data_IF_291843411811
#
_entry.id   IF_291843411811
#
_cell.length_a   1.000
_cell.length_b   1.000
_cell.length_c   1.000
_cell.angle_alpha   90.00
_cell.angle_beta   90.00
_cell.angle_gamma   90.00
#
_symmetry.space_group_name_H-M   'P 1'
#
loop_
_entity.id
_entity.type
_entity.pdbx_description
1 polymer ?
#
# COMPACT_ATOMS: atom_id res chain seq x y z
N UNK A 1 15.16 -21.93 -11.62
CA UNK A 1 14.46 -21.28 -11.28
C UNK A 1 14.48 -20.15 -12.42
N UNK A 2 13.70 -20.41 -13.30
CA UNK A 2 14.03 -18.94 -14.37
C UNK A 2 13.09 -17.65 -13.96
N UNK A 3 13.54 -16.03 -15.02
CA UNK A 3 13.41 -14.82 -14.71
C UNK A 3 11.63 -15.16 -14.91
N UNK A 4 11.15 -15.98 -15.58
CA UNK A 4 9.65 -15.93 -16.16
C UNK A 4 8.82 -16.57 -14.43
N UNK A 5 9.35 -17.66 -14.42
CA UNK A 5 8.86 -18.11 -12.64
C UNK A 5 8.94 -16.64 -11.66
N UNK A 6 10.34 -16.08 -11.31
CA UNK A 6 10.55 -15.24 -10.62
C UNK A 6 9.21 -13.89 -10.81
N UNK A 7 8.72 -13.85 -12.32
CA UNK A 7 7.74 -12.71 -12.65
C UNK A 7 6.35 -13.30 -12.30
N UNK A 8 6.05 -14.92 -12.67
CA UNK A 8 4.54 -15.24 -12.30
C UNK A 8 4.91 -14.97 -11.20
N UNK A 9 5.70 -15.53 -10.17
CA UNK A 9 5.56 -15.29 -8.35
C UNK A 9 5.16 -13.75 -8.09
N UNK A 10 5.51 -12.57 -8.75
CA UNK A 10 5.34 -11.79 -8.02
C UNK A 10 3.98 -11.44 -8.33
N UNK A 11 3.88 -11.25 -10.03
CA UNK A 11 2.66 -10.54 -10.94
C UNK A 11 1.48 -11.55 -10.85
N UNK A 12 1.71 -12.99 -10.62
CA UNK A 12 0.25 -13.94 -11.04
C UNK A 12 -0.29 -14.36 -9.74
N UNK A 13 0.73 -14.37 -8.85
CA UNK A 13 0.08 -15.35 -7.43
C UNK A 13 0.02 -14.19 -6.52
N UNK A 14 -2.15 -14.14 -6.27
CA UNK A 14 -2.69 -13.31 -6.14
C UNK A 14 -2.90 -12.60 -4.93
N UNK A 15 -1.80 -12.07 -3.99
CA UNK A 15 -1.48 -11.45 -3.14
C UNK A 15 -0.20 -10.55 -3.40
N UNK A 16 -0.22 -9.02 -4.12
CA UNK A 16 0.60 -8.36 -4.23
C UNK A 16 0.52 -7.51 -2.80
N UNK A 17 0.75 -7.87 -1.94
CA UNK A 17 0.77 -6.74 -0.62
C UNK A 17 2.34 -6.16 -0.99
N UNK A 18 2.47 -5.36 0.51
CA UNK A 18 3.26 -4.42 -0.09
C UNK A 18 4.13 -5.27 0.03
N UNK A 19 4.74 -6.21 0.70
CA UNK A 19 5.87 -7.29 0.34
C UNK A 19 6.51 -7.76 -1.11
N UNK A 20 5.53 -7.48 -2.05
CA UNK A 20 6.12 -7.61 -3.62
C UNK A 20 6.43 -7.00 -4.52
N UNK A 21 6.07 -5.02 -4.18
CA UNK A 21 6.98 -3.92 -4.57
C UNK A 21 8.47 -4.32 -3.97
N UNK A 22 8.81 -4.76 -2.87
CA UNK A 22 10.07 -4.94 -2.10
C UNK A 22 11.09 -5.76 -2.84
N UNK A 23 10.25 -6.67 -3.58
CA UNK A 23 10.65 -7.93 -4.29
C UNK A 23 11.09 -7.29 -5.87
N UNK A 24 10.69 -6.27 -6.28
CA UNK A 24 10.59 -5.43 -7.62
C UNK A 24 11.81 -5.20 -7.24
N UNK A 25 11.64 -3.94 -6.38
CA UNK A 25 12.59 -3.32 -5.92
C UNK A 25 14.47 -4.16 -6.04
N UNK A 26 14.32 -5.56 -5.40
CA UNK A 26 14.88 -5.79 -5.11
C UNK A 26 15.55 -6.77 -6.45
N UNK A 27 14.74 -7.18 -7.74
CA UNK A 27 15.07 -7.33 -8.57
C UNK A 27 15.79 -6.15 -9.60
N UNK A 28 14.86 -5.07 -9.41
CA UNK A 28 15.34 -3.77 -10.30
C UNK A 28 16.79 -3.54 -9.88
N UNK A 29 17.06 -3.29 -8.31
CA UNK A 29 18.50 -2.79 -8.03
C UNK A 29 18.95 -3.69 -7.97
N UNK A 30 19.38 -5.36 -8.45
CA UNK A 30 20.12 -5.95 -8.04
C UNK A 30 20.61 -6.11 -9.99
N UNK A 31 20.06 -5.08 -10.94
CA UNK A 31 20.11 -5.19 -11.95
C UNK A 31 19.43 -6.53 -12.89
N UNK A 32 18.84 -7.43 -11.80
CA UNK A 32 18.05 -8.91 -12.49
C UNK A 32 17.49 -8.79 -13.79
N UNK A 33 16.51 -7.55 -13.83
CA UNK A 33 15.41 -7.59 -15.13
C UNK A 33 15.67 -6.38 -15.06
N UNK A 34 15.37 -6.08 -16.73
CA UNK A 34 15.35 -4.99 -17.48
C UNK A 34 13.96 -4.89 -17.38
N UNK A 35 13.47 -3.21 -17.32
CA UNK A 35 11.87 -2.30 -17.57
C UNK A 35 11.68 -2.96 -18.92
N UNK A 36 12.18 -3.48 -19.95
CA UNK A 36 11.45 -3.84 -21.06
C UNK A 36 11.03 -4.93 -21.54
N UNK A 37 11.91 -5.94 -20.73
CA UNK A 37 11.55 -7.55 -20.36
C UNK A 37 10.13 -7.73 -19.61
N UNK A 38 10.05 -6.64 -18.76
CA UNK A 38 8.79 -6.94 -17.57
C UNK A 38 7.48 -6.70 -18.60
N UNK A 39 7.93 -5.38 -19.52
CA UNK A 39 6.69 -4.76 -20.32
C UNK A 39 6.32 -6.05 -21.20
N UNK A 40 7.52 -6.54 -21.90
CA UNK A 40 7.17 -8.09 -22.95
C UNK A 40 6.66 -9.12 -22.23
N UNK A 41 7.00 -9.03 -20.90
CA UNK A 41 6.24 -10.29 -19.99
C UNK A 41 5.24 -10.00 -20.10
N UNK A 42 4.76 -8.83 -19.33
CA UNK A 42 3.00 -7.97 -19.06
C UNK A 42 2.14 -8.15 -20.09
N UNK A 43 2.66 -8.01 -21.74
CA UNK A 43 2.41 -7.98 -22.98
C UNK A 43 1.47 -9.49 -23.39
N UNK A 44 2.47 -10.14 -23.51
CA UNK A 44 2.10 -11.72 -23.56
C UNK A 44 1.22 -12.58 -22.66
N UNK A 45 1.39 -12.15 -21.28
CA UNK A 45 0.61 -12.20 -20.39
C UNK A 45 -1.07 -11.84 -20.46
N UNK A 46 -1.08 -10.52 -21.02
CA UNK A 46 -2.42 -10.07 -21.68
C UNK A 46 -2.70 -11.06 -22.85
N UNK A 47 -2.36 -11.27 -23.78
CA UNK A 47 -2.63 -11.74 -24.86
C UNK A 47 -2.77 -13.25 -24.62
N UNK A 48 -2.23 -14.13 -23.35
CA UNK A 48 -2.85 -15.07 -23.60
C UNK A 48 -3.98 -15.37 -22.30
N UNK A 49 -4.15 -14.73 -21.37
CA UNK A 49 -4.91 -14.63 -20.67
C UNK A 49 -5.68 -12.91 -20.48
N UNK A 50 -7.21 -13.02 -20.62
CA UNK A 50 -8.37 -12.19 -20.83
C UNK A 50 -8.62 -11.68 -19.08
N UNK A 51 -8.34 -13.14 -18.10
CA UNK A 51 -8.48 -12.33 -17.30
C UNK A 51 -7.60 -12.06 -16.14
N UNK A 52 -6.63 -11.70 -16.66
CA UNK A 52 -5.26 -11.21 -16.70
C UNK A 52 -5.57 -9.54 -16.30
N UNK A 53 -5.35 -8.86 -14.76
CA UNK A 53 -5.52 -7.50 -14.69
C UNK A 53 -4.42 -7.27 -14.19
N UNK A 54 -4.06 -5.62 -13.85
CA UNK A 54 -3.74 -4.92 -13.13
C UNK A 54 -1.88 -4.62 -13.22
N UNK A 55 -1.39 -5.56 -14.22
CA UNK A 55 -0.55 -5.86 -14.63
C UNK A 55 0.61 -4.32 -14.51
N UNK A 56 0.03 -3.88 -15.70
CA UNK A 56 0.98 -2.58 -15.76
C UNK A 56 0.69 -1.82 -14.89
N UNK A 57 -0.50 -1.85 -14.34
CA UNK A 57 -0.81 -0.48 -13.07
C UNK A 57 0.12 -1.08 -11.61
N UNK A 58 0.19 -2.53 -11.69
CA UNK A 58 1.11 -2.95 -10.86
C UNK A 58 2.76 -2.25 -10.59
N UNK A 59 3.08 -2.17 -12.10
CA UNK A 59 4.65 -1.67 -12.77
C UNK A 59 4.43 -0.04 -12.45
N UNK A 60 3.57 0.46 -12.84
CA UNK A 60 3.39 1.79 -12.80
C UNK A 60 3.27 2.32 -11.31
N UNK A 61 2.41 1.31 -10.15
CA UNK A 61 3.33 1.81 -8.74
C UNK A 61 4.47 1.53 -8.46
N UNK A 62 5.32 0.56 -9.23
CA UNK A 62 6.40 0.88 -8.76
C UNK A 62 7.15 1.89 -9.37
N UNK A 63 6.81 2.72 -10.31
CA UNK A 63 7.48 3.58 -10.99
C UNK A 63 6.99 5.11 -10.00
N UNK A 64 5.40 5.05 -8.87
CA UNK A 64 5.32 6.10 -8.38
C UNK A 64 6.22 5.80 -6.87
N UNK A 65 6.38 4.53 -6.54
CA UNK A 65 7.42 4.88 -5.25
C UNK A 65 8.77 5.47 -5.84
N UNK A 66 9.32 5.21 -6.90
CA UNK A 66 10.84 6.01 -7.46
C UNK A 66 10.94 7.59 -7.47
N UNK A 67 8.92 7.84 -7.71
CA UNK A 67 9.38 9.23 -8.00
C UNK A 67 9.10 9.87 -9.62
N UNK A 68 9.12 8.42 -10.78
CA UNK A 68 9.11 8.72 -11.42
C UNK A 68 7.57 8.93 -12.54
N UNK A 69 7.03 9.74 -11.93
CA UNK A 69 5.76 10.19 -12.51
C UNK A 69 5.31 9.92 -13.87
N UNK A 70 6.65 10.49 -14.90
CA UNK A 70 5.97 10.38 -16.31
C UNK A 70 6.02 8.58 -16.45
N UNK A 71 6.73 8.11 -15.80
CA UNK A 71 6.23 6.29 -16.45
C UNK A 71 5.29 6.03 -15.60
N UNK A 72 4.92 6.18 -14.36
CA UNK A 72 3.75 5.77 -13.79
C UNK A 72 2.44 6.06 -14.35
N UNK A 73 2.19 7.15 -14.98
CA UNK A 73 1.42 7.91 -15.73
C UNK A 73 1.24 7.07 -17.00
N UNK A 74 2.21 6.88 -17.90
CA UNK A 74 2.70 5.72 -18.96
C UNK A 74 1.94 4.84 -18.92
N UNK A 75 2.25 3.47 -17.98
CA UNK A 75 1.75 2.62 -17.68
C UNK A 75 0.36 2.51 -16.85
N UNK A 76 -0.08 3.61 -16.36
CA UNK A 76 -1.57 3.54 -15.70
C UNK A 76 -3.04 3.88 -17.15
N UNK A 77 -2.01 4.89 -17.82
CA UNK A 77 -2.74 4.63 -19.17
C UNK A 77 -2.88 3.82 -19.98
N UNK A 78 -1.62 3.22 -20.12
CA UNK A 78 -1.72 2.09 -20.62
C UNK A 78 -2.45 0.71 -20.52
N UNK A 79 -2.77 0.51 -19.15
CA UNK A 79 -3.76 -0.45 -18.57
C UNK A 79 -5.41 0.11 -18.46
N UNK A 80 -5.24 1.91 -18.25
CA UNK A 80 -6.84 1.64 -18.32
C UNK A 80 -7.21 1.58 -19.98
N UNK A 81 -6.63 1.86 -20.90
CA UNK A 81 -7.00 1.93 -22.62
C UNK A 81 -7.07 0.86 -22.71
N UNK A 82 -6.49 -0.63 -22.27
CA UNK A 82 -6.79 -1.91 -22.07
C UNK A 82 -8.18 -2.27 -21.51
N UNK A 83 -8.62 -1.48 -20.22
CA UNK A 83 -9.46 -1.48 -19.54
C UNK A 83 -9.22 -3.29 -19.25
N UNK A 84 -8.19 -2.93 -18.58
CA UNK A 84 -7.65 -3.98 -17.52
C UNK A 84 -7.33 -3.74 -15.92
N UNK A 85 -8.25 -2.55 -15.21
CA UNK A 85 -7.83 -1.87 -14.39
C UNK A 85 -9.11 -2.41 -12.92
N UNK A 86 -9.00 -3.10 -12.25
CA UNK A 86 -9.29 -2.91 -11.29
C UNK A 86 -9.73 -1.77 -10.11
N UNK A 87 -10.77 -1.91 -9.58
CA UNK A 87 -11.13 -0.34 -8.85
C UNK A 87 -9.44 0.25 -7.94
N UNK A 88 -9.07 -1.34 -7.29
CA UNK A 88 -7.62 -1.26 -6.37
C UNK A 88 -6.73 -0.81 -7.53
N UNK A 89 -6.67 -1.30 -8.73
CA UNK A 89 -5.32 0.21 -9.68
C UNK A 89 -5.83 1.17 -9.70
N UNK A 90 -7.42 1.75 -9.84
CA UNK A 90 -7.79 2.93 -10.18
C UNK A 90 -7.28 4.24 -8.80
N UNK A 91 -7.21 3.26 -7.58
CA UNK A 91 -6.46 4.16 -6.53
C UNK A 91 -5.25 4.27 -6.89
N UNK A 92 -4.18 3.87 -8.15
CA UNK A 92 -3.11 4.23 -8.32
C UNK A 92 -3.39 5.15 -9.03
N UNK A 93 -3.78 5.58 -9.67
CA UNK A 93 -4.54 6.85 -10.41
C UNK A 93 -4.36 8.02 -9.53
N UNK A 94 -5.50 7.52 -8.58
CA UNK A 94 -5.47 8.62 -7.37
C UNK A 94 -4.01 9.06 -7.05
N UNK A 95 -3.39 7.63 -6.46
CA UNK A 95 -1.85 8.12 -6.24
C UNK A 95 -1.26 9.01 -6.81
N UNK A 96 -1.53 8.58 -8.18
CA UNK A 96 -0.60 9.65 -9.44
C UNK A 96 -1.33 11.27 -8.67
N UNK A 97 -2.46 11.64 -9.23
CA UNK A 97 -2.89 12.73 -9.17
C UNK A 97 -2.57 13.39 -7.94
N UNK A 98 -2.54 12.95 -6.56
CA UNK A 98 -2.13 13.57 -5.54
C UNK A 98 -0.89 13.91 -5.44
N UNK A 99 0.13 12.54 -5.80
CA UNK A 99 1.66 13.34 -6.02
C UNK A 99 1.92 14.28 -6.85
N UNK A 100 1.21 14.89 -8.02
CA UNK A 100 1.10 15.86 -9.04
C UNK A 100 0.80 17.34 -8.24
N UNK A 101 -0.05 17.14 -6.80
CA UNK A 101 -0.27 18.16 -5.77
C UNK A 101 -2.24 18.27 -6.68
N UNK A 102 -2.64 17.37 -7.28
CA UNK A 102 -4.18 17.50 -7.01
C UNK A 102 -4.86 16.76 -6.28
N UNK A 103 -4.86 17.33 -5.10
CA UNK A 103 -5.18 16.30 -3.85
C UNK A 103 -6.98 16.19 -4.41
N UNK A 104 -7.77 17.17 -4.95
CA UNK A 104 -9.22 17.08 -5.18
C UNK A 104 -9.83 16.23 -5.96
N UNK A 105 -8.46 15.74 -7.74
CA UNK A 105 -9.29 15.31 -8.54
C UNK A 105 -8.83 13.73 -7.90
N UNK A 106 -7.54 13.57 -7.09
CA UNK A 106 -7.36 12.28 -6.10
C UNK A 106 -8.90 11.95 -5.58
N UNK A 107 -9.35 12.39 -4.77
CA UNK A 107 -10.44 12.58 -3.87
C UNK A 107 -11.99 11.97 -5.06
N UNK A 108 -11.91 13.22 -5.99
CA UNK A 108 -13.17 12.39 -6.56
C UNK A 108 -13.30 11.51 -7.18
N UNK A 109 -11.62 10.60 -7.66
CA UNK A 109 -11.03 8.96 -8.25
C UNK A 109 -11.80 8.24 -7.10
N UNK A 110 -11.49 8.82 -5.87
CA UNK A 110 -11.91 8.03 -4.20
C UNK A 110 -12.97 7.77 -4.57
N UNK A 111 -13.80 8.68 -4.52
CA UNK A 111 -15.25 8.89 -4.45
C UNK A 111 -16.03 7.76 -5.45
N UNK A 112 -15.77 8.25 -6.34
CA UNK A 112 -16.29 7.53 -7.83
C UNK A 112 -15.92 5.67 -7.59
N UNK A 113 -14.80 5.44 -7.02
CA UNK A 113 -14.36 3.89 -6.95
C UNK A 113 -15.36 3.50 -5.76
N UNK A 114 -15.73 4.09 -4.57
CA UNK A 114 -16.21 3.94 -3.41
C UNK A 114 -17.96 4.00 -3.89
N UNK A 115 -18.29 4.72 -4.41
CA UNK A 115 -19.85 4.47 -4.98
C UNK A 115 -19.95 3.38 -6.24
N UNK A 116 -19.20 3.27 -6.97
CA UNK A 116 -19.22 2.11 -8.70
C UNK A 116 -19.01 0.41 -7.39
N UNK A 117 -18.14 0.43 -6.43
CA UNK A 117 -17.64 -0.76 -5.50
C UNK A 117 -17.84 -1.19 -4.16
N UNK A 118 -18.69 -1.33 -3.76
CA UNK A 118 -19.01 -1.42 -2.17
C UNK A 118 -17.75 -1.96 -1.70
N UNK A 119 -17.31 -3.21 -1.90
CA UNK A 119 -16.12 -3.86 -1.40
C UNK A 119 -14.87 -3.10 -1.30
N UNK A 120 -14.58 -1.77 -2.32
CA UNK A 120 -13.65 -1.10 -2.22
C UNK A 120 -12.92 -0.62 -1.14
N UNK A 121 -11.94 -0.44 -0.44
CA UNK A 121 -11.14 -0.21 0.94
C UNK A 121 -10.25 0.41 0.73
N UNK A 122 -9.47 1.18 1.60
CA UNK A 122 -8.40 1.51 2.03
C UNK A 122 -7.80 3.06 0.55
N UNK A 123 -8.99 3.48 -0.25
CA UNK A 123 -8.57 4.56 -0.81
C UNK A 123 -8.45 6.11 -0.48
N UNK A 124 -8.59 6.68 0.50
CA UNK A 124 -8.64 8.08 1.08
C UNK A 124 -6.91 7.54 1.98
N UNK A 125 -7.07 6.35 2.40
CA UNK A 125 -5.44 5.57 3.33
C UNK A 125 -4.49 5.74 2.40
N UNK A 126 -3.82 5.46 1.16
CA UNK A 126 -3.46 4.50 0.07
C UNK A 126 -2.97 6.12 -0.19
N UNK A 127 -4.28 7.21 -0.48
CA UNK A 127 -3.66 8.88 -0.92
C UNK A 127 -2.76 9.24 0.22
N UNK A 128 -3.69 9.60 1.36
CA UNK A 128 -3.28 10.16 2.63
C UNK A 128 -1.47 9.28 2.95
N UNK A 129 -1.13 7.83 2.37
CA UNK A 129 -0.31 7.22 3.10
C UNK A 129 1.18 7.48 2.20
N UNK A 130 1.28 7.17 0.72
CA UNK A 130 1.98 7.76 -0.46
C UNK A 130 2.31 9.68 0.45
N UNK A 131 1.36 10.09 0.20
CA UNK A 131 1.63 11.85 0.51
C UNK A 131 2.46 11.70 1.35
N UNK A 132 2.32 11.33 2.52
CA UNK A 132 2.91 11.27 4.07
C UNK A 132 4.10 10.46 3.52
N UNK A 133 4.48 9.68 2.93
CA UNK A 133 5.79 9.08 2.57
C UNK A 133 6.90 9.40 1.99
N UNK A 134 6.25 10.86 1.26
CA UNK A 134 6.78 11.31 0.74
C UNK A 134 7.15 13.16 0.42
N UNK A 135 7.00 12.91 2.17
CA UNK A 135 6.99 14.34 2.36
C UNK A 135 6.04 15.54 2.14
N UNK A 136 5.08 15.26 1.36
CA UNK A 136 4.12 16.30 0.70
C UNK A 136 2.60 16.91 1.35
N UNK A 137 2.48 16.32 2.58
CA UNK A 137 2.00 16.82 3.62
C UNK A 137 1.92 16.66 4.63
N UNK A 138 1.63 17.14 5.96
CA UNK A 138 1.93 17.07 7.06
C UNK A 138 1.28 15.93 7.85
N UNK A 139 1.51 15.40 8.78
CA UNK A 139 1.06 14.78 9.86
C UNK A 139 -0.12 15.07 10.42
N UNK A 140 -0.88 16.34 10.14
CA UNK A 140 -2.18 16.27 10.08
C UNK A 140 -3.03 16.08 9.54
N UNK A 141 -2.23 16.56 8.22
CA UNK A 141 -3.29 16.50 7.25
C UNK A 141 -3.26 15.12 6.69
N UNK A 142 -2.60 14.27 6.90
CA UNK A 142 -2.65 12.65 6.77
C UNK A 142 -3.67 11.94 7.86
N UNK A 143 -3.80 12.28 8.97
CA UNK A 143 -4.36 11.66 10.07
C UNK A 143 -5.94 12.30 9.19
N UNK A 144 -6.40 13.48 8.56
CA UNK A 144 -7.47 14.25 8.53
C UNK A 144 -8.12 13.03 7.33
N UNK A 145 -6.94 12.82 6.18
CA UNK A 145 -7.63 11.78 5.07
C UNK A 145 -7.59 10.59 5.37
N UNK A 146 -6.89 9.55 6.19
CA UNK A 146 -7.11 8.61 6.86
C UNK A 146 -8.58 8.64 7.64
N UNK A 147 -9.06 9.69 8.02
CA UNK A 147 -10.20 9.56 9.26
C UNK A 147 -11.28 9.34 8.23
N UNK A 148 -11.71 9.74 6.73
CA UNK A 148 -12.22 9.59 5.24
C UNK A 148 -12.55 8.11 5.43
N UNK A 149 -11.78 7.04 5.65
CA UNK A 149 -11.94 5.72 5.52
C UNK A 149 -12.36 5.00 6.97
N UNK A 150 -11.89 6.15 8.06
CA UNK A 150 -12.31 5.11 9.75
C UNK A 150 -13.66 5.52 9.66
N UNK A 151 -14.05 6.27 9.32
CA UNK A 151 -15.63 6.68 9.61
C UNK A 151 -16.78 5.92 8.89
N UNK A 152 -15.71 5.95 7.77
CA UNK A 152 -16.63 4.91 6.97
C UNK A 152 -16.69 3.03 7.11
N UNK A 153 -15.64 3.00 8.04
CA UNK A 153 -15.30 1.52 8.09
C UNK A 153 -14.88 0.93 6.98
N UNK A 154 -14.18 1.54 6.00
CA UNK A 154 -13.12 1.20 4.80
C UNK A 154 -11.92 1.08 5.08
N UNK A 155 -11.29 0.91 5.88
CA UNK A 155 -9.57 0.53 6.17
C UNK A 155 -9.77 -0.80 6.71
N UNK A 156 -8.90 -2.07 5.59
CA UNK A 156 -8.88 -3.24 6.39
C UNK A 156 -7.45 -3.00 7.19
N UNK A 157 -7.98 -4.20 7.95
CA UNK A 157 -6.82 -4.48 9.01
C UNK A 157 -5.74 -4.68 8.94
N UNK A 158 -4.59 -4.97 8.03
CA UNK A 158 -3.47 -4.26 7.43
C UNK A 158 -3.37 -2.93 7.17
N UNK A 159 -3.85 -2.35 6.89
CA UNK A 159 -4.09 -0.48 6.97
C UNK A 159 -4.78 0.04 8.37
N UNK A 160 -5.35 -0.42 9.11
CA UNK A 160 -5.68 -0.42 10.67
C UNK A 160 -3.95 -0.12 11.05
N UNK A 161 -3.23 -1.01 11.19
CA UNK A 161 -1.67 -1.14 11.60
C UNK A 161 -1.05 0.02 11.30
N UNK A 162 -0.95 0.28 9.42
CA UNK A 162 -0.32 1.54 9.15
C UNK A 162 -0.81 3.08 9.81
N UNK A 163 -2.32 2.92 9.53
CA UNK A 163 -2.62 4.23 10.28
C UNK A 163 -2.59 4.08 12.08
N UNK A 164 -2.52 3.34 12.28
CA UNK A 164 -2.05 3.42 14.02
C UNK A 164 -0.62 4.15 14.13
N UNK A 165 0.30 3.44 13.29
CA UNK A 165 1.52 4.20 13.20
C UNK A 165 2.01 5.23 13.13
N UNK A 166 0.88 5.89 12.78
CA UNK A 166 0.39 7.77 11.97
C UNK A 166 0.42 7.84 13.53
N UNK A 167 -1.17 7.63 13.55
CA UNK A 167 -1.70 8.22 15.36
C UNK A 167 -0.87 8.11 16.11
N UNK A 168 0.02 7.59 16.37
CA UNK A 168 0.68 7.03 17.58
C UNK A 168 1.17 8.28 18.06
N UNK A 169 1.63 9.23 16.98
CA UNK A 169 2.27 10.21 17.18
C UNK A 169 1.85 11.18 18.38
N UNK A 170 0.27 11.53 17.53
CA UNK A 170 -0.43 12.35 18.49
C UNK A 170 -1.32 12.31 19.60
N UNK A 171 -2.08 10.51 19.36
CA UNK A 171 -2.98 9.83 19.80
C UNK A 171 -2.35 8.18 19.54
N UNK A 172 -1.79 8.32 20.60
CA UNK A 172 -1.28 6.81 21.47
C UNK A 172 -2.40 5.67 21.43
N UNK A 173 -3.64 6.24 22.03
CA UNK A 173 -4.55 5.55 22.62
C UNK A 173 -5.63 4.76 21.55
N UNK A 174 -5.45 6.00 20.65
CA UNK A 174 -6.25 5.63 19.59
C UNK A 174 -5.88 4.59 18.34
N UNK A 175 -4.42 5.13 18.48
CA UNK A 175 -3.71 3.99 17.86
C UNK A 175 -3.33 2.16 18.39
N UNK A 176 -3.58 2.51 19.62
CA UNK A 176 -3.73 0.61 20.09
C UNK A 176 -4.68 0.26 20.21
N UNK A 177 -6.06 1.15 19.84
CA UNK A 177 -7.63 0.31 19.45
C UNK A 177 -7.45 0.07 18.22
N UNK A 178 -6.66 0.67 17.27
CA UNK A 178 -6.84 0.78 15.83
C UNK A 178 -5.92 -0.77 15.36
N UNK A 179 -5.34 -1.21 16.51
CA UNK A 179 -3.78 -2.42 16.33
C UNK A 179 -4.64 -3.34 16.95
N UNK A 180 -5.69 -3.22 18.12
CA UNK A 180 -5.84 -4.24 18.67
C UNK A 180 -7.73 -4.73 17.79
N UNK A 181 -8.24 -4.07 17.42
CA UNK A 181 -9.38 -3.83 16.21
C UNK A 181 -8.61 -4.98 15.21
N UNK A 182 -7.34 -4.70 14.75
CA UNK A 182 -7.30 -5.47 13.44
C UNK A 182 -6.62 -6.50 13.75
N UNK A 183 -6.10 -6.79 15.13
CA UNK A 183 -6.04 -8.14 15.98
C UNK A 183 -7.07 -9.10 16.13
N UNK A 184 -8.31 -8.75 16.44
CA UNK A 184 -9.24 -9.28 16.60
C UNK A 184 -9.94 -9.87 15.66
N UNK A 185 -10.03 -9.22 14.07
CA UNK A 185 -10.30 -9.27 13.11
C UNK A 185 -9.44 -10.58 12.18
N UNK A 186 -8.14 -10.32 12.37
CA UNK A 186 -6.93 -11.22 11.47
C UNK A 186 -5.98 -11.74 12.78
N UNK A 187 -5.86 -13.02 12.60
CA UNK A 187 -5.41 -14.11 13.54
C UNK A 187 -4.31 -14.11 12.86
N UNK A 188 -3.92 -13.41 11.56
CA UNK A 188 -2.71 -13.84 10.99
C UNK A 188 -1.99 -12.68 11.24
N UNK A 189 -2.45 -11.27 11.29
CA UNK A 189 -1.81 -10.23 11.45
C UNK A 189 -0.72 -10.12 12.92
N UNK A 190 0.29 -9.61 12.18
CA UNK A 190 1.21 -9.49 13.53
C UNK A 190 1.89 -7.74 13.14
N UNK A 191 3.05 -7.62 14.29
CA UNK A 191 4.29 -6.59 14.04
C UNK A 191 2.84 -4.88 14.45
N UNK A 192 1.92 -5.34 14.62
CA UNK A 192 1.57 -3.44 14.74
C UNK A 192 2.10 -3.33 16.14
N UNK A 193 1.80 -3.46 17.28
CA UNK A 193 2.55 -2.69 18.27
C UNK A 193 4.01 -2.93 18.01
N UNK A 194 4.58 -3.63 17.18
CA UNK A 194 6.07 -2.96 17.12
C UNK A 194 6.26 -2.36 16.04
N UNK A 195 5.57 -1.93 15.29
CA UNK A 195 5.69 -0.80 14.37
C UNK A 195 5.08 0.56 14.74
N UNK A 196 4.13 0.32 15.68
CA UNK A 196 3.56 1.53 16.93
C UNK A 196 4.98 1.89 17.71
N UNK A 197 5.63 0.86 18.30
CA UNK A 197 6.99 1.34 18.78
C UNK A 197 7.97 1.79 18.47
N UNK A 198 8.03 1.84 17.24
CA UNK A 198 8.81 1.84 16.17
C UNK A 198 9.24 3.60 16.14
N UNK A 199 7.96 3.98 15.68
CA UNK A 199 7.56 5.15 15.23
C UNK A 199 7.69 6.16 16.51
N UNK A 200 7.28 5.21 18.16
CA UNK A 200 7.56 6.22 19.54
C UNK A 200 9.25 6.38 20.03
N UNK A 201 10.06 6.00 19.08
CA UNK A 201 11.30 5.39 19.84
C UNK A 201 11.87 6.68 20.26
N UNK A 202 11.56 7.85 20.16
CA UNK A 202 12.09 9.18 20.92
C UNK A 202 11.16 9.02 22.33
N UNK A 203 10.96 8.62 22.79
CA UNK A 203 10.28 8.09 24.04
C UNK A 203 10.40 6.81 24.40
N UNK A 204 11.91 6.15 25.02
CA UNK A 204 12.37 5.01 25.32
C UNK A 204 11.52 4.07 26.27
N UNK A 205 10.86 4.38 27.35
CA UNK A 205 9.99 3.83 28.30
C UNK A 205 8.88 3.27 27.64
N UNK A 206 8.21 3.93 26.49
CA UNK A 206 7.06 3.78 25.97
C UNK A 206 7.19 2.65 25.50
N UNK A 207 8.55 2.74 23.87
CA UNK A 207 8.98 1.43 23.08
C UNK A 207 8.77 0.74 24.07
N UNK A 208 9.48 0.62 25.02
CA UNK A 208 9.56 -0.76 25.93
C UNK A 208 8.19 -1.56 25.97
N UNK A 209 7.46 -0.93 26.94
CA UNK A 209 6.04 -1.54 26.92
C UNK A 209 5.29 -1.90 25.77
N UNK A 210 5.76 -1.61 24.44
CA UNK A 210 4.68 -1.52 23.55
C UNK A 210 5.29 -2.86 23.24
N UNK A 211 6.49 -2.65 23.10
CA UNK A 211 7.30 -4.25 22.67
C UNK A 211 6.98 -4.95 23.28
N UNK A 212 7.13 -5.41 24.87
CA UNK A 212 6.50 -6.10 25.62
C UNK A 212 5.36 -6.88 24.92
N UNK A 213 3.82 -5.72 24.75
CA UNK A 213 2.77 -6.31 24.66
C UNK A 213 2.73 -6.70 23.21
N UNK A 214 3.80 -6.97 22.04
CA UNK A 214 3.75 -7.35 21.01
C UNK A 214 4.25 -8.74 21.04
N UNK A 215 5.31 -9.28 21.95
CA UNK A 215 5.44 -10.23 22.18
C UNK A 215 4.56 -11.25 23.28
N UNK A 216 3.74 -10.72 24.63
CA UNK A 216 2.95 -10.75 24.88
C UNK A 216 1.89 -11.58 24.70
N UNK A 217 1.15 -10.96 23.59
CA UNK A 217 0.19 -11.55 22.19
C UNK A 217 0.25 -12.16 21.18
N UNK A 218 1.66 -13.17 21.81
CA UNK A 218 2.17 -13.65 20.78
C UNK A 218 2.48 -13.42 19.18
N UNK A 219 2.38 -12.17 18.77
CA UNK A 219 2.09 -11.28 17.86
C UNK A 219 3.52 -11.08 17.12
N UNK A 220 4.38 -11.00 17.32
CA UNK A 220 5.77 -10.74 17.61
C UNK A 220 6.15 -11.31 15.82
N UNK A 221 6.83 -10.97 15.49
CA UNK A 221 7.78 -11.38 14.13
C UNK A 221 8.93 -12.09 14.34
N UNK A 222 9.74 -12.88 14.07
CA UNK A 222 11.19 -12.71 14.07
C UNK A 222 12.56 -11.52 13.85
N UNK A 223 11.33 -10.71 13.04
CA UNK A 223 12.02 -9.51 12.62
C UNK A 223 11.82 -8.40 13.22
N UNK A 224 10.75 -8.45 14.38
CA UNK A 224 10.97 -7.77 15.69
C UNK A 224 11.24 -7.56 16.65
N UNK A 225 11.99 -8.85 17.18
CA UNK A 225 12.32 -9.62 17.89
C UNK A 225 13.98 -8.57 17.64
#
# INVERSE_FOLDING_TARGET
>A
MGILDVLDRIFVKKNFNLYSVSRLDDLFNRKIVDIDKIVEYIEKKYSENSNCVDLFSKLAYYFLQKDDLYSAKKYLDKDSKLKRQSWWSTIRYAEYFALKGNINKSFEIIDKIYEENCEAMNGYGHVGWILYRKGKISYIDVCDILKKDIDKNRLSNGFKIIAASIFGINNLFFAQELVWEAYREDDFLKDGFSLLALNLMRNKDYALALFGRNRGSKRASRKSL
#
